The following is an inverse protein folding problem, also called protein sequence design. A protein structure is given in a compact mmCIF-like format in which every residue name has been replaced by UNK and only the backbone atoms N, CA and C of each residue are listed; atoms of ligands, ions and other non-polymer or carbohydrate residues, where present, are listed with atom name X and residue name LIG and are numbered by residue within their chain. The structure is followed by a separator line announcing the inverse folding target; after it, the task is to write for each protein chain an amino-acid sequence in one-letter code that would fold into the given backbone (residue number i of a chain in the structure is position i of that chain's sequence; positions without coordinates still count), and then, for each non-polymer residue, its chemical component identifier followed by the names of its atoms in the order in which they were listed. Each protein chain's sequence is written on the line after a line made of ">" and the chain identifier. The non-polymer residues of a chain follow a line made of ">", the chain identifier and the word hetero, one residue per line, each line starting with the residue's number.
data_IF_942672978892
#
_entry.id   IF_942672978892
#
_cell.length_a   1.000
_cell.length_b   1.000
_cell.length_c   1.000
_cell.angle_alpha   90.00
_cell.angle_beta   90.00
_cell.angle_gamma   90.00
#
_symmetry.space_group_name_H-M   'P 1'
#
loop_
_entity.id
_entity.type
_entity.pdbx_description
1 polymer ?
#
# COMPACT_ATOMS: atom_id res chain seq x y z
N UNK A 1 2.03 -5.38 -20.43
CA UNK A 1 0.87 -5.77 -19.02
C UNK A 1 -0.06 -6.52 -19.20
N UNK A 2 -0.85 -7.94 -19.02
CA UNK A 2 -1.86 -7.97 -18.96
C UNK A 2 -2.60 -7.36 -18.27
N UNK A 3 -4.21 -7.08 -18.65
CA UNK A 3 -4.72 -6.04 -18.36
C UNK A 3 -5.10 -6.70 -16.76
N UNK A 4 -5.35 -6.42 -15.40
CA UNK A 4 -5.74 -6.81 -14.13
C UNK A 4 -6.64 -6.90 -13.88
N UNK A 5 -7.68 -7.82 -13.46
CA UNK A 5 -8.49 -8.19 -12.97
C UNK A 5 -9.42 -7.48 -11.95
N UNK A 6 -10.58 -7.16 -12.48
CA UNK A 6 -11.27 -5.81 -11.43
C UNK A 6 -11.09 -6.31 -9.93
N UNK A 7 -11.96 -8.02 -9.60
CA UNK A 7 -11.26 -8.19 -8.77
C UNK A 7 -10.13 -8.18 -8.25
N UNK A 8 -8.99 -8.29 -8.69
CA UNK A 8 -7.39 -8.25 -8.23
C UNK A 8 -7.08 -6.83 -7.98
N UNK A 9 -7.99 -6.03 -8.70
CA UNK A 9 -7.92 -4.42 -8.23
C UNK A 9 -8.67 -4.32 -6.58
N UNK A 10 -9.67 -4.79 -6.64
CA UNK A 10 -10.49 -5.13 -5.08
C UNK A 10 -9.71 -5.52 -4.15
N UNK A 11 -8.85 -6.24 -4.39
CA UNK A 11 -8.13 -7.08 -3.44
C UNK A 11 -6.93 -6.41 -2.74
N UNK A 12 -6.27 -5.24 -4.03
CA UNK A 12 -5.20 -4.49 -3.39
C UNK A 12 -5.96 -3.53 -2.81
N UNK A 13 -6.93 -3.15 -2.77
CA UNK A 13 -8.07 -1.97 -2.12
C UNK A 13 -8.19 -2.43 -1.07
N UNK A 14 -8.81 -3.41 -0.82
CA UNK A 14 -9.12 -4.05 0.37
C UNK A 14 -7.76 -4.42 1.82
N UNK A 15 -6.56 -4.91 0.49
CA UNK A 15 -5.40 -4.94 1.54
C UNK A 15 -4.73 -3.63 1.86
N UNK A 16 -5.19 -2.69 1.17
CA UNK A 16 -4.47 -1.37 1.46
C UNK A 16 -5.04 -0.85 2.79
N UNK A 17 -6.56 -0.77 2.63
CA UNK A 17 -7.68 -0.07 4.29
C UNK A 17 -7.11 -0.84 5.21
N UNK A 18 -6.60 -2.43 5.36
CA UNK A 18 -6.49 -3.04 6.09
C UNK A 18 -5.16 -2.61 6.80
N UNK A 19 -4.01 -1.87 5.46
CA UNK A 19 -2.78 -1.47 5.84
C UNK A 19 -2.86 -0.08 6.80
N UNK A 20 -3.87 0.27 6.49
CA UNK A 20 -4.34 2.16 7.21
C UNK A 20 -4.80 1.85 8.26
N UNK A 21 -5.75 0.93 8.39
CA UNK A 21 -6.66 0.80 9.17
C UNK A 21 -5.32 0.25 11.01
N UNK A 22 -4.59 -0.78 9.90
CA UNK A 22 -3.27 -1.26 11.50
C UNK A 22 -2.52 0.17 11.39
N UNK A 23 -2.32 0.78 10.83
CA UNK A 23 -1.92 2.33 11.14
C UNK A 23 -2.34 3.23 12.12
N UNK A 24 -3.51 3.43 11.67
CA UNK A 24 -3.90 4.30 12.34
C UNK A 24 -4.69 3.35 14.14
N UNK A 25 -4.75 2.22 14.08
CA UNK A 25 -4.88 1.39 15.64
C UNK A 25 -3.41 1.60 16.19
N UNK A 26 -2.08 1.45 15.72
CA UNK A 26 -0.84 1.84 16.26
C UNK A 26 -1.14 3.14 16.63
N UNK A 27 -1.03 4.26 15.56
CA UNK A 27 -1.39 5.90 16.00
C UNK A 27 -2.12 6.17 17.49
N UNK A 28 -3.49 5.31 17.48
CA UNK A 28 -4.41 5.94 18.75
C UNK A 28 -4.32 4.79 19.97
N UNK A 29 -3.74 3.59 19.66
CA UNK A 29 -3.81 2.58 20.60
C UNK A 29 -2.69 2.54 21.57
N UNK A 30 -1.36 2.87 20.94
CA UNK A 30 -0.07 2.76 21.14
C UNK A 30 0.48 4.44 21.49
N UNK A 31 -0.02 5.11 20.49
CA UNK A 31 0.97 5.89 20.62
C UNK A 31 0.36 7.40 21.15
N UNK A 32 -0.87 7.20 21.25
CA UNK A 32 -2.85 8.01 21.78
C UNK A 32 -2.03 9.39 20.59
N UNK A 33 -1.96 9.17 19.31
CA UNK A 33 -1.76 10.49 18.63
C UNK A 33 -2.95 10.21 17.63
N UNK A 34 -3.53 11.17 17.77
CA UNK A 34 -4.55 11.26 16.76
C UNK A 34 -4.08 11.71 15.17
N UNK A 35 -4.37 10.74 14.44
CA UNK A 35 -3.24 10.13 12.95
C UNK A 35 -3.78 11.49 11.82
N UNK A 36 -5.22 12.49 11.96
CA UNK A 36 -5.52 13.32 11.10
C UNK A 36 -5.27 14.37 11.68
N UNK A 37 -4.11 14.84 12.45
CA UNK A 37 -3.80 16.46 13.23
C UNK A 37 -2.16 16.23 13.38
N UNK A 38 -1.86 17.65 13.30
CA UNK A 38 -0.21 17.92 13.85
C UNK A 38 0.77 16.97 12.37
N UNK A 39 1.74 16.65 13.12
CA UNK A 39 2.92 15.96 12.03
C UNK A 39 2.49 14.82 11.40
N UNK A 40 1.12 14.23 12.44
CA UNK A 40 0.98 12.42 12.04
C UNK A 40 -0.07 12.81 10.59
N UNK A 41 -0.13 14.19 10.50
CA UNK A 41 -1.49 14.11 8.89
C UNK A 41 -0.04 13.72 7.79
N UNK A 42 0.85 14.30 7.65
CA UNK A 42 1.76 13.80 6.78
C UNK A 42 1.95 12.12 7.11
N UNK A 43 2.13 11.24 7.25
CA UNK A 43 2.52 9.15 7.30
C UNK A 43 0.64 9.63 6.71
N UNK A 44 -0.35 9.79 7.28
CA UNK A 44 -1.72 9.71 7.56
C UNK A 44 -2.23 9.97 6.03
N UNK A 45 -1.82 11.01 5.12
CA UNK A 45 -2.01 11.37 3.73
C UNK A 45 -1.32 10.32 2.77
N UNK A 46 0.24 9.97 3.32
CA UNK A 46 0.63 8.85 2.66
C UNK A 46 0.14 7.65 2.69
N UNK A 47 -0.22 7.02 3.97
CA UNK A 47 -1.10 5.96 3.93
C UNK A 47 -2.24 6.04 2.88
N UNK A 48 -3.21 7.03 2.64
CA UNK A 48 -4.27 6.96 2.31
C UNK A 48 -4.02 7.04 0.66
N UNK A 49 -2.67 7.65 -0.02
CA UNK A 49 -2.66 8.29 -0.98
C UNK A 49 -1.63 6.48 -1.69
N UNK A 50 -1.11 5.81 -0.80
CA UNK A 50 -1.00 4.18 -0.92
C UNK A 50 -1.99 3.75 -1.38
N UNK A 51 -2.78 3.64 -0.64
CA UNK A 51 -4.42 2.57 -0.88
C UNK A 51 -4.39 2.88 -2.78
N UNK A 52 -4.53 4.00 -2.65
CA UNK A 52 -4.89 4.53 -4.49
C UNK A 52 -3.88 3.92 -5.22
N UNK A 53 -2.14 4.15 -5.03
CA UNK A 53 -1.69 3.42 -5.79
C UNK A 53 -0.43 1.72 -5.50
N UNK A 54 -1.57 1.71 -4.65
CA UNK A 54 -0.95 0.00 -4.55
C UNK A 54 -1.53 -0.83 -5.76
N UNK A 55 -2.77 -0.75 -6.43
CA UNK A 55 -3.33 -1.79 -7.46
C UNK A 55 -1.98 -1.60 -8.91
N UNK A 56 -1.13 -0.25 -8.56
CA UNK A 56 -0.55 -0.53 -9.96
C UNK A 56 0.88 -1.28 -9.47
N UNK A 57 1.33 -0.72 -8.42
CA UNK A 57 2.39 -1.37 -7.51
C UNK A 57 2.75 -2.70 -7.61
N UNK A 58 1.49 -3.12 -7.30
CA UNK A 58 0.96 -4.00 -6.39
C UNK A 58 1.41 -5.05 -8.51
N UNK A 59 0.80 -4.51 -9.18
CA UNK A 59 1.01 -5.24 -10.67
C UNK A 59 2.79 -5.34 -11.05
N UNK A 60 3.34 -4.00 -10.97
CA UNK A 60 4.81 -4.13 -11.49
C UNK A 60 5.27 -5.01 -10.68
N UNK A 61 4.98 -5.06 -9.37
CA UNK A 61 5.99 -5.86 -8.47
C UNK A 61 5.85 -7.42 -8.69
N UNK A 62 4.23 -7.81 -8.76
CA UNK A 62 3.96 -9.17 -9.29
C UNK A 62 4.81 -9.41 -10.42
N UNK A 63 4.31 -8.79 -11.41
CA UNK A 63 5.32 -9.08 -12.99
C UNK A 63 6.54 -8.81 -12.59
N UNK A 64 6.83 -8.23 -11.48
CA UNK A 64 8.69 -8.40 -11.23
C UNK A 64 9.57 -9.87 -10.71
N UNK A 65 8.28 -9.92 -9.64
CA UNK A 65 8.59 -10.90 -8.42
C UNK A 65 8.25 -12.38 -9.05
N UNK A 66 7.55 -12.36 -10.11
CA UNK A 66 7.49 -13.80 -10.49
C UNK A 66 8.70 -14.81 -11.20
N UNK A 67 9.64 -14.32 -10.53
CA UNK A 67 11.12 -15.33 -11.02
C UNK A 67 12.11 -14.85 -9.23
N UNK A 68 11.19 -14.35 -7.88
CA UNK A 68 12.14 -14.41 -7.12
C UNK A 68 11.27 -14.86 -6.08
N UNK A 69 12.65 -15.50 -5.29
CA UNK A 69 12.32 -16.09 -4.34
C UNK A 69 12.04 -15.76 -2.57
N UNK A 70 10.76 -14.37 -3.13
CA UNK A 70 10.75 -14.06 -1.99
C UNK A 70 9.18 -14.58 -1.67
N UNK A 71 9.00 -15.07 -0.21
CA UNK A 71 7.64 -15.41 0.04
C UNK A 71 6.23 -14.11 -0.28
N UNK A 72 5.64 -14.36 -0.43
CA UNK A 72 4.21 -13.59 -0.99
C UNK A 72 3.76 -12.81 0.16
N UNK A 73 4.36 -12.83 1.16
CA UNK A 73 3.76 -12.25 2.51
C UNK A 73 5.17 -11.18 3.03
N UNK A 74 6.09 -11.28 2.58
CA UNK A 74 6.73 -9.96 2.46
C UNK A 74 6.42 -9.15 0.96
N UNK A 75 6.04 -9.45 0.04
CA UNK A 75 5.88 -8.65 -1.20
C UNK A 75 5.17 -7.72 -1.15
N UNK A 76 3.75 -7.87 -0.77
CA UNK A 76 2.75 -7.20 -0.27
C UNK A 76 2.71 -6.02 0.65
N UNK A 77 3.22 -5.85 1.49
CA UNK A 77 3.79 -5.08 2.75
C UNK A 77 4.74 -3.94 2.25
N UNK A 78 5.49 -4.60 1.29
CA UNK A 78 6.77 -3.54 0.63
C UNK A 78 6.02 -2.99 -0.45
N UNK A 79 5.20 -3.80 -1.30
CA UNK A 79 4.39 -3.02 -2.24
C UNK A 79 3.33 -2.22 -2.32
N UNK A 80 3.03 -1.78 -1.26
CA UNK A 80 1.70 -0.73 -0.16
C UNK A 80 2.77 0.12 0.45
N UNK A 81 3.96 0.01 1.04
CA UNK A 81 4.73 1.28 1.66
C UNK A 81 4.87 1.88 0.06
N UNK A 82 6.19 1.72 -0.71
CA UNK A 82 6.73 2.03 -2.00
C UNK A 82 5.92 2.38 -3.11
N UNK A 83 4.06 1.98 -2.87
CA UNK A 83 3.25 2.10 -3.64
C UNK A 83 2.99 4.00 -4.59
N UNK A 84 3.20 4.60 -3.43
CA UNK A 84 3.41 6.09 -3.50
C UNK A 84 4.34 6.63 -4.86
N UNK A 85 5.87 6.04 -4.54
CA UNK A 85 6.58 6.30 -5.63
C UNK A 85 6.60 5.63 -6.93
N UNK A 86 5.50 4.83 -7.47
CA UNK A 86 4.97 4.75 -8.73
C UNK A 86 3.62 5.47 -9.15
N UNK A 87 3.39 6.36 -8.82
CA UNK A 87 2.42 6.91 -9.31
C UNK A 87 3.70 8.26 -10.00
N UNK A 88 4.69 8.19 -9.42
CA UNK A 88 5.30 9.22 -10.51
C UNK A 88 6.48 8.68 -11.07
N UNK A 89 6.62 7.29 -11.09
CA UNK A 89 7.42 6.29 -12.41
C UNK A 89 6.53 6.52 -13.58
N UNK A 90 7.18 7.01 -14.48
CA UNK A 90 7.09 7.39 -16.27
C UNK A 90 7.55 5.45 -16.17
N UNK A 91 6.40 4.73 -17.02
CA UNK A 91 6.48 3.57 -17.59
C UNK A 91 7.68 3.25 -18.28
#
# INVERSE_FOLDING_TARGET
>A
MKRQGVLEILTYFVVGILFFFGYYLLMTEVFDIYPFSGVALIPTIYFVVAIFAFPKAGDIISNKTKDSILPPNFVMPLAYIIAPLFLFSKR
#
